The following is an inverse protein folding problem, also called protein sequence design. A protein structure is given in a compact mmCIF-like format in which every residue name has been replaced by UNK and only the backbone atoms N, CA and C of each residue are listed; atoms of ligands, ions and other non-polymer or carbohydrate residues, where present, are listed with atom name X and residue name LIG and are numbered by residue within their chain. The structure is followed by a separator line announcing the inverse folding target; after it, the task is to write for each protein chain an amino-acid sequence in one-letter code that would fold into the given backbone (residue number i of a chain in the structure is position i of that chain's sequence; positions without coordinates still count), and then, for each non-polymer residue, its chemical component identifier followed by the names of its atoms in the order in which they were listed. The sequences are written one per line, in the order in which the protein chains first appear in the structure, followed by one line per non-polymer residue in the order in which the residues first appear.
data_IF_100447797267
#
_entry.id   IF_100447797267
#
_cell.length_a   1.000
_cell.length_b   1.000
_cell.length_c   1.000
_cell.angle_alpha   90.00
_cell.angle_beta   90.00
_cell.angle_gamma   90.00
#
_symmetry.space_group_name_H-M   'P 1'
#
loop_
_entity.id
_entity.type
_entity.pdbx_description
1 polymer ?
#
# COMPACT_ATOMS: atom_id res chain seq x y z
N UNK A 1 -7.01 36.55 25.33
CA UNK A 1 -6.06 36.02 24.46
C UNK A 1 -5.44 34.72 24.68
N UNK A 2 -5.64 33.62 23.76
CA UNK A 2 -5.44 32.53 24.46
C UNK A 2 -4.85 31.56 23.03
N UNK A 3 -3.24 31.91 22.93
CA UNK A 3 -2.95 30.76 21.99
C UNK A 3 -2.14 29.83 22.66
N UNK A 4 -2.55 27.88 22.72
CA UNK A 4 -1.86 27.28 23.39
C UNK A 4 -0.75 26.79 22.67
N UNK A 5 0.61 26.50 23.28
CA UNK A 5 1.64 26.06 23.06
C UNK A 5 1.09 24.47 22.51
N UNK A 6 1.60 24.50 21.20
CA UNK A 6 1.37 23.31 20.36
C UNK A 6 2.90 22.58 21.02
N UNK A 7 2.76 21.49 21.69
CA UNK A 7 3.75 20.26 22.30
C UNK A 7 3.99 19.35 21.02
N UNK A 8 5.20 19.22 20.57
CA UNK A 8 5.60 18.04 19.47
C UNK A 8 5.42 16.52 20.48
N UNK A 9 4.52 16.33 19.73
CA UNK A 9 4.46 14.78 21.01
C UNK A 9 5.42 13.78 19.64
N UNK A 10 6.80 13.52 20.49
CA UNK A 10 8.13 12.37 19.78
C UNK A 10 6.82 10.93 20.84
N UNK A 11 6.33 10.35 19.97
CA UNK A 11 5.92 8.99 20.16
C UNK A 11 6.61 8.25 19.72
N UNK A 12 7.37 7.88 21.21
CA UNK A 12 8.58 6.54 20.89
C UNK A 12 7.26 5.17 21.20
N UNK A 13 7.15 4.30 19.45
CA UNK A 13 6.02 3.47 18.91
C UNK A 13 7.07 2.24 20.02
N UNK A 14 6.36 1.55 20.56
CA UNK A 14 7.03 0.66 21.36
C UNK A 14 6.63 -1.01 20.69
N UNK A 15 6.86 -2.10 20.74
CA UNK A 15 6.57 -3.32 20.65
C UNK A 15 5.07 -4.11 20.08
N UNK A 16 3.90 -3.74 21.59
CA UNK A 16 3.36 -3.82 22.15
C UNK A 16 2.15 -2.74 21.15
N UNK A 17 2.37 -1.36 21.01
CA UNK A 17 1.79 -0.91 19.88
C UNK A 17 1.96 -1.12 18.33
N UNK A 18 2.88 -1.84 17.96
CA UNK A 18 2.79 -2.72 16.51
C UNK A 18 1.79 -3.96 17.07
N UNK A 19 1.64 -4.86 17.65
CA UNK A 19 0.52 -5.68 17.84
C UNK A 19 -0.60 -5.62 17.95
N UNK A 20 -0.56 -4.25 18.48
CA UNK A 20 -2.44 -3.35 18.13
C UNK A 20 -2.80 -3.50 16.99
N UNK A 21 -1.35 -3.26 15.87
CA UNK A 21 -1.85 -3.08 14.54
C UNK A 21 -2.25 -3.56 13.94
N UNK A 22 -3.83 -4.09 13.49
CA UNK A 22 -4.03 -5.52 12.64
C UNK A 22 -3.32 -5.67 11.28
N UNK A 23 -1.83 -6.30 11.22
CA UNK A 23 -1.20 -6.34 10.03
C UNK A 23 -1.38 -7.68 9.87
N UNK A 24 -1.82 -7.57 8.55
CA UNK A 24 -2.07 -8.66 7.86
C UNK A 24 -0.90 -9.99 8.19
N UNK A 25 -0.95 -11.13 8.44
CA UNK A 25 -0.19 -12.14 8.68
C UNK A 25 0.51 -12.84 7.57
N UNK A 26 1.76 -12.49 6.89
CA UNK A 26 1.73 -12.20 5.49
C UNK A 26 2.16 -13.70 4.76
N UNK A 27 2.28 -14.88 5.99
CA UNK A 27 2.47 -16.15 5.75
C UNK A 27 0.98 -16.91 5.59
N UNK A 28 -0.14 -15.94 5.44
CA UNK A 28 -1.15 -16.74 5.31
C UNK A 28 -1.60 -16.51 3.82
N UNK A 29 -0.99 -15.56 2.95
CA UNK A 29 -1.06 -15.68 1.88
C UNK A 29 0.13 -15.24 0.85
N UNK A 30 1.14 -16.30 1.23
CA UNK A 30 2.28 -15.95 0.83
C UNK A 30 2.77 -15.36 -0.70
N UNK A 31 1.68 -15.96 -1.82
CA UNK A 31 1.58 -15.26 -2.96
C UNK A 31 1.40 -13.77 -3.55
N UNK A 32 0.17 -13.05 -2.42
CA UNK A 32 0.00 -11.51 -2.41
C UNK A 32 0.93 -11.01 -2.11
N UNK A 33 1.33 -11.51 -0.27
CA UNK A 33 2.45 -10.68 -0.03
C UNK A 33 4.04 -10.59 -0.27
N UNK A 34 4.39 -11.51 -1.33
CA UNK A 34 5.19 -11.81 -2.20
C UNK A 34 5.35 -10.33 -3.25
N UNK A 35 4.22 -10.55 -3.53
CA UNK A 35 3.87 -9.65 -4.95
C UNK A 35 3.82 -8.12 -4.23
N UNK A 36 3.03 -7.89 -3.34
CA UNK A 36 3.10 -6.88 -2.87
C UNK A 36 4.85 -6.34 -2.09
N UNK A 37 5.46 -7.12 -1.40
CA UNK A 37 6.85 -6.51 -1.28
C UNK A 37 7.15 -6.13 -2.88
N UNK A 38 7.14 -6.72 -4.08
CA UNK A 38 7.59 -6.41 -5.04
C UNK A 38 7.29 -5.21 -5.60
N UNK A 39 6.38 -5.29 -5.61
CA UNK A 39 5.09 -3.60 -5.94
C UNK A 39 5.53 -2.65 -5.20
N UNK A 40 5.60 -3.08 -3.87
CA UNK A 40 6.40 -1.99 -2.88
C UNK A 40 7.49 -1.50 -3.14
N UNK A 41 8.59 -2.40 -3.48
CA UNK A 41 9.76 -2.52 -3.76
C UNK A 41 10.03 -1.33 -4.76
N UNK A 42 9.50 -1.79 -5.68
CA UNK A 42 10.07 -1.12 -6.90
C UNK A 42 9.43 0.17 -7.03
N UNK A 43 7.84 0.91 -6.15
CA UNK A 43 7.82 1.65 -6.01
C UNK A 43 8.73 2.99 -5.08
N UNK A 44 9.40 2.20 -4.39
CA UNK A 44 10.30 2.97 -3.20
C UNK A 44 11.79 3.14 -4.16
N UNK A 45 12.27 2.20 -4.69
CA UNK A 45 13.51 2.16 -5.22
C UNK A 45 13.84 3.09 -6.49
N UNK A 46 13.21 4.90 -6.31
CA UNK A 46 13.69 5.33 -7.61
C UNK A 46 14.74 5.86 -7.85
N UNK A 47 15.68 5.99 -7.09
CA UNK A 47 16.95 6.66 -7.64
C UNK A 47 17.99 5.70 -6.93
N UNK A 48 19.36 5.67 -7.26
CA UNK A 48 20.85 4.79 -6.59
C UNK A 48 20.93 4.87 -5.33
N UNK A 49 20.46 6.15 -4.47
CA UNK A 49 20.58 6.10 -2.88
C UNK A 49 19.57 4.72 -2.64
N UNK A 50 18.70 4.40 -3.23
CA UNK A 50 18.00 3.20 -2.83
C UNK A 50 18.81 1.36 -3.11
N UNK A 51 19.75 1.43 -4.03
CA UNK A 51 20.34 0.20 -5.02
C UNK A 51 20.32 -0.46 -3.81
N UNK A 52 21.20 -0.52 -3.13
CA UNK A 52 21.41 -1.56 -1.88
C UNK A 52 20.05 -1.69 -1.30
N UNK A 53 19.20 -1.69 -1.14
CA UNK A 53 17.88 -2.08 -0.57
C UNK A 53 17.10 -2.49 -1.84
N UNK A 54 17.10 -1.94 -2.92
CA UNK A 54 16.21 -2.40 -4.05
C UNK A 54 16.75 -4.53 -4.58
N UNK A 55 18.22 -4.01 -4.32
CA UNK A 55 19.10 -5.08 -4.58
C UNK A 55 18.43 -6.49 -3.75
N UNK A 56 18.43 -5.78 -2.02
CA UNK A 56 18.10 -6.69 -0.65
C UNK A 56 16.67 -7.45 -1.32
N UNK A 57 15.82 -6.49 -2.00
CA UNK A 57 14.17 -7.27 -1.69
C UNK A 57 14.03 -8.02 -3.02
N UNK A 58 15.29 -7.48 -4.12
CA UNK A 58 15.09 -8.32 -5.23
C UNK A 58 14.45 -7.38 -6.03
N UNK A 59 14.42 -5.98 -6.84
CA UNK A 59 13.67 -5.37 -7.54
C UNK A 59 14.24 -4.41 -7.72
N UNK A 60 14.00 -4.34 -9.59
CA UNK A 60 14.85 -3.38 -10.36
C UNK A 60 14.97 -1.74 -9.37
N UNK A 61 16.01 -0.73 -9.85
CA UNK A 61 16.60 0.52 -9.19
C UNK A 61 15.99 1.16 -10.51
N UNK A 62 15.60 2.49 -10.16
CA UNK A 62 15.39 3.68 -10.95
C UNK A 62 14.44 3.79 -10.68
N UNK A 63 13.86 5.55 -11.94
CA UNK A 63 12.59 5.95 -11.54
C UNK A 63 11.56 5.06 -12.59
N UNK A 64 10.41 5.01 -12.28
CA UNK A 64 9.73 4.58 -13.18
C UNK A 64 8.77 6.03 -13.91
N UNK A 65 8.20 5.62 -14.79
CA UNK A 65 6.83 6.58 -15.60
C UNK A 65 5.68 6.28 -14.91
N UNK A 66 4.88 8.01 -15.02
CA UNK A 66 3.60 8.32 -14.12
C UNK A 66 2.67 7.23 -14.67
N UNK A 67 2.88 6.41 -15.97
CA UNK A 67 1.94 5.55 -15.82
C UNK A 67 2.11 3.70 -15.50
N UNK A 68 3.62 3.56 -15.40
CA UNK A 68 3.90 2.76 -14.63
C UNK A 68 3.99 2.77 -13.14
N UNK A 69 4.23 3.75 -12.77
CA UNK A 69 3.80 4.06 -11.19
C UNK A 69 2.90 3.85 -10.62
N UNK A 70 1.19 4.33 -11.64
CA UNK A 70 0.18 4.21 -11.31
C UNK A 70 -0.31 3.30 -11.50
N UNK A 71 -0.72 2.35 -12.27
CA UNK A 71 -0.45 0.68 -12.31
C UNK A 71 0.04 -0.07 -11.13
N UNK A 72 1.20 0.09 -10.66
CA UNK A 72 1.96 -0.69 -9.35
C UNK A 72 1.16 0.04 -8.38
N UNK A 73 0.54 0.79 -8.03
CA UNK A 73 0.25 1.66 -6.78
C UNK A 73 -1.20 0.97 -6.57
N UNK A 74 -2.25 0.85 -8.24
CA UNK A 74 -3.45 0.46 -7.86
C UNK A 74 -3.29 -1.42 -7.96
N UNK A 75 -2.40 -1.97 -8.41
CA UNK A 75 -2.01 -3.39 -8.04
C UNK A 75 -1.95 -3.08 -6.99
N UNK A 76 -1.29 -2.50 -5.69
CA UNK A 76 -0.40 -2.45 -4.90
C UNK A 76 -1.50 -2.72 -3.85
N UNK A 77 -2.77 -1.47 -3.71
CA UNK A 77 -3.94 -1.48 -2.88
C UNK A 77 -4.82 -2.73 -3.20
N UNK A 78 -5.35 -2.79 -4.10
CA UNK A 78 -5.87 -4.09 -4.31
C UNK A 78 -5.07 -5.19 -3.39
N UNK A 79 -3.99 -5.77 -3.77
CA UNK A 79 -3.12 -6.95 -2.66
C UNK A 79 -3.40 -6.41 -1.13
N UNK A 80 -3.42 -5.22 -0.96
CA UNK A 80 -3.22 -4.83 0.45
C UNK A 80 -4.74 -4.89 0.94
N UNK A 81 -5.83 -4.87 0.34
CA UNK A 81 -6.83 -5.16 0.34
C UNK A 81 -7.18 -6.43 0.68
N UNK A 82 -6.57 -7.42 -0.47
CA UNK A 82 -7.02 -8.64 0.13
C UNK A 82 -6.37 -9.20 0.91
N UNK A 83 -5.20 -8.69 1.93
CA UNK A 83 -4.25 -9.22 2.65
C UNK A 83 -4.88 -8.66 3.89
N UNK A 84 -5.76 -7.52 3.84
CA UNK A 84 -6.08 -7.17 5.30
C UNK A 84 -7.99 -8.02 5.27
N UNK A 85 -8.49 -8.84 4.03
CA UNK A 85 -9.36 -9.54 4.23
C UNK A 85 -11.07 -8.35 3.91
N UNK A 86 -10.34 -7.39 3.26
CA UNK A 86 -11.56 -6.62 3.01
C UNK A 86 -12.35 -7.07 1.95
N UNK A 87 -13.52 -6.50 1.91
CA UNK A 87 -14.66 -6.88 1.54
C UNK A 87 -14.61 -5.76 -0.14
N UNK A 88 -15.33 -5.93 -1.12
CA UNK A 88 -15.54 -4.92 -2.25
C UNK A 88 -16.02 -3.52 -1.52
N UNK A 89 -17.21 -3.84 -0.84
CA UNK A 89 -17.58 -2.76 -0.77
C UNK A 89 -17.09 -1.80 0.11
N UNK A 90 -16.20 -2.30 1.32
CA UNK A 90 -15.03 -2.15 2.71
C UNK A 90 -14.13 -1.14 1.76
N UNK A 91 -13.30 -1.68 0.45
CA UNK A 91 -12.62 -0.99 -0.08
C UNK A 91 -13.26 0.23 -1.24
N UNK A 92 -14.06 0.41 -1.75
CA UNK A 92 -15.29 1.37 -2.11
C UNK A 92 -14.93 2.12 -1.19
N UNK A 93 -15.92 2.18 0.35
CA UNK A 93 -15.63 2.58 1.16
C UNK A 93 -14.68 3.54 1.79
N UNK A 94 -13.43 2.94 1.41
CA UNK A 94 -11.86 3.80 1.87
C UNK A 94 -11.98 4.52 0.81
N UNK A 95 -12.09 4.62 -0.17
CA UNK A 95 -11.92 5.55 -1.04
C UNK A 95 -12.74 6.87 -1.21
N UNK A 96 -14.31 6.37 -1.20
CA UNK A 96 -15.29 6.98 -0.96
C UNK A 96 -14.74 8.25 0.35
N UNK A 97 -14.06 7.78 1.55
CA UNK A 97 -14.14 8.54 2.42
C UNK A 97 -12.53 9.03 2.15
N UNK A 98 -11.36 8.65 1.88
CA UNK A 98 -10.32 9.10 1.99
C UNK A 98 -9.68 9.72 0.63
N UNK A 99 -10.57 10.66 0.19
CA UNK A 99 -9.99 11.52 -1.26
C UNK A 99 -10.04 12.40 -1.45
N UNK A 100 -9.99 12.81 0.13
CA UNK A 100 -9.49 15.04 0.11
C UNK A 100 -9.08 15.62 -0.94
N UNK A 101 -9.50 16.05 -1.91
CA UNK A 101 -8.83 16.99 -3.22
C UNK A 101 -8.31 16.54 -3.80
N UNK A 102 -8.98 15.10 -4.40
CA UNK A 102 -8.41 14.51 -5.95
C UNK A 102 -10.17 13.66 -6.14
N UNK A 103 -9.96 13.66 -7.67
CA UNK A 103 -11.26 12.37 -8.05
C UNK A 103 -10.55 10.76 -8.16
N UNK A 104 -11.26 10.33 -7.41
CA UNK A 104 -10.87 8.50 -7.01
C UNK A 104 -11.42 8.14 -7.72
N UNK A 105 -12.15 8.20 -8.84
CA UNK A 105 -13.33 7.24 -9.42
C UNK A 105 -12.20 6.12 -10.52
N UNK A 106 -11.31 6.90 -11.49
CA UNK A 106 -10.89 6.17 -11.89
C UNK A 106 -9.17 5.53 -10.98
N UNK A 107 -9.06 6.11 -10.41
CA UNK A 107 -8.11 4.95 -9.26
C UNK A 107 -9.07 3.53 -8.59
N UNK A 108 -9.70 3.53 -8.16
CA UNK A 108 -11.18 2.99 -7.49
C UNK A 108 -11.24 1.97 -8.59
N UNK A 109 -11.78 2.32 -9.71
CA UNK A 109 -11.92 1.47 -11.05
C UNK A 109 -10.32 0.61 -11.45
N UNK A 110 -9.45 1.26 -11.50
CA UNK A 110 -8.42 0.54 -11.72
C UNK A 110 -8.13 -0.13 -10.06
N UNK A 111 -8.01 -0.19 -9.26
CA UNK A 111 -8.19 -0.85 -8.06
C UNK A 111 -8.68 -2.05 -7.92
N UNK A 112 -10.16 -2.23 -8.43
CA UNK A 112 -11.10 -3.25 -8.34
C UNK A 112 -11.02 -4.04 -9.53
N UNK A 113 -10.03 -3.45 -10.57
CA UNK A 113 -10.08 -4.59 -11.76
C UNK A 113 -8.97 -5.45 -11.24
N UNK A 114 -7.98 -5.07 -10.84
CA UNK A 114 -6.71 -5.95 -10.12
C UNK A 114 -7.70 -6.35 -8.80
N UNK A 115 -8.15 -5.63 -7.91
CA UNK A 115 -8.88 -7.16 -7.05
C UNK A 115 -9.92 -8.12 -7.13
N UNK A 116 -10.42 -7.82 -8.36
CA UNK A 116 -11.43 -9.11 -9.24
C UNK A 116 -10.25 -9.93 -9.19
N UNK A 117 -9.01 -9.57 -10.16
CA UNK A 117 -8.50 -9.99 -11.65
C UNK A 117 -7.37 -11.39 -10.07
N UNK A 118 -7.00 -10.71 -8.89
CA UNK A 118 -6.20 -11.28 -7.61
C UNK A 118 -7.53 -12.39 -6.91
N UNK A 119 -8.42 -12.39 -7.29
CA UNK A 119 -9.70 -13.03 -6.43
C UNK A 119 -9.47 -14.30 -7.07
N UNK A 120 -10.17 -14.01 -8.36
CA UNK A 120 -9.79 -15.31 -9.09
C UNK A 120 -8.37 -16.23 -9.10
N UNK A 121 -7.31 -15.35 -8.80
CA UNK A 121 -6.28 -16.40 -8.97
C UNK A 121 -6.24 -16.94 -8.07
N UNK A 122 -6.95 -16.93 -6.55
CA UNK A 122 -7.02 -17.71 -5.23
C UNK A 122 -7.79 -18.97 -5.56
N UNK A 123 -8.82 -18.94 -6.59
CA UNK A 123 -9.89 -19.85 -7.07
C UNK A 123 -8.95 -21.29 -7.51
#
# INVERSE_FOLDING_TARGET
MGFVHLDVAEGHADQEAFNCLRIPDPRRQPKLAERAVALAGRLAAVDDRFADWAKAVGVECGSLDANAKARHIHELDALVAHLYGLTEAQLVHIFETFHEGWDHADRLDATLKHFHAWARKRQ
#
